data_IF_505996129267
#
_entry.id   IF_505996129267
#
_cell.length_a   1.000
_cell.length_b   1.000
_cell.length_c   1.000
_cell.angle_alpha   90.00
_cell.angle_beta   90.00
_cell.angle_gamma   90.00
#
_symmetry.space_group_name_H-M   'P 1'
#
loop_
_entity.id
_entity.type
_entity.pdbx_description
1 polymer ?
#
# COMPACT_ATOMS: atom_id res chain seq x y z
N UNK A 1 -10.11 21.92 -5.01
CA UNK A 1 -10.38 21.70 -3.34
C UNK A 1 -8.32 20.90 -4.18
N UNK A 2 -8.18 20.93 -3.21
CA UNK A 2 -6.39 20.61 -3.06
C UNK A 2 -7.21 18.96 -1.50
N UNK A 3 -7.05 17.86 -2.51
CA UNK A 3 -7.65 16.55 -2.04
C UNK A 3 -6.63 16.18 -0.87
N UNK A 4 -5.61 16.46 -0.32
CA UNK A 4 -5.09 15.95 0.47
C UNK A 4 -5.80 15.51 2.15
N UNK A 5 -4.63 14.66 2.70
CA UNK A 5 -5.38 13.72 3.61
C UNK A 5 -4.74 13.67 5.02
N UNK A 6 -5.48 14.13 5.48
CA UNK A 6 -4.64 14.27 7.45
C UNK A 6 -5.35 13.66 8.23
N UNK A 7 -4.64 12.48 8.55
CA UNK A 7 -4.80 11.68 10.00
C UNK A 7 -3.72 12.51 11.17
N UNK A 8 -4.51 12.49 12.22
CA UNK A 8 -3.61 13.19 13.63
C UNK A 8 -3.94 12.63 14.78
N UNK A 9 -3.06 11.83 15.16
CA UNK A 9 -3.23 11.15 16.77
C UNK A 9 -4.36 9.86 16.75
N UNK A 10 -4.75 9.45 15.55
CA UNK A 10 -5.88 8.68 15.56
C UNK A 10 -5.48 7.22 16.03
N UNK A 11 -6.60 6.99 16.93
CA UNK A 11 -6.82 5.87 17.60
C UNK A 11 -8.14 5.06 17.34
N UNK A 12 -7.89 3.88 17.29
CA UNK A 12 -9.50 2.81 17.11
C UNK A 12 -9.34 1.50 18.44
N UNK A 13 -10.76 1.36 18.47
CA UNK A 13 -10.53 0.45 19.84
C UNK A 13 -12.06 -0.30 19.44
N UNK A 14 -12.19 -1.49 19.43
CA UNK A 14 -13.19 -2.47 19.21
C UNK A 14 -13.41 -2.93 21.05
N UNK A 15 -14.19 -2.24 21.82
CA UNK A 15 -14.86 -2.88 22.99
C UNK A 15 -13.92 -2.27 23.81
N UNK A 16 -12.78 -3.32 23.86
CA UNK A 16 -11.31 -3.22 24.86
C UNK A 16 -10.24 -3.33 24.18
N UNK A 17 -10.31 -3.57 22.79
CA UNK A 17 -8.97 -4.17 21.97
C UNK A 17 -8.74 -2.24 21.06
N UNK A 18 -7.55 -2.25 21.39
CA UNK A 18 -6.89 -1.19 20.72
C UNK A 18 -6.41 -1.53 19.24
N UNK A 19 -7.04 -1.57 18.36
CA UNK A 19 -6.53 -2.00 16.79
C UNK A 19 -5.90 -0.97 16.64
N UNK A 20 -5.89 0.51 16.42
CA UNK A 20 -5.13 1.37 15.86
C UNK A 20 -4.44 2.53 17.17
N UNK A 21 -3.30 2.91 17.12
CA UNK A 21 -2.44 3.51 17.90
C UNK A 21 -1.82 4.88 17.86
N UNK A 22 -2.63 6.36 17.78
CA UNK A 22 -1.91 7.26 17.86
C UNK A 22 -1.57 7.24 16.54
N UNK A 23 -2.03 7.30 15.53
CA UNK A 23 -1.42 7.17 13.87
C UNK A 23 -1.74 8.47 13.45
N UNK A 24 -0.74 9.00 12.49
CA UNK A 24 -0.34 10.29 12.36
C UNK A 24 0.42 10.45 11.03
N UNK A 25 -0.04 10.88 9.77
CA UNK A 25 0.46 10.79 8.84
C UNK A 25 -0.30 11.89 8.25
N UNK A 26 0.31 12.39 6.87
CA UNK A 26 -0.58 13.27 5.67
C UNK A 26 -0.27 12.37 4.27
N UNK A 27 -1.13 12.57 3.36
CA UNK A 27 -0.98 12.30 1.63
C UNK A 27 -1.18 13.60 1.10
N UNK A 28 -0.47 13.51 0.18
CA UNK A 28 -0.46 14.22 -0.93
C UNK A 28 -1.02 13.86 -2.76
N UNK A 29 -1.60 14.81 -2.78
CA UNK A 29 -2.29 14.64 -4.46
C UNK A 29 -1.36 14.24 -5.24
N UNK A 30 -1.17 12.89 -6.20
CA UNK A 30 -0.63 12.81 -6.85
C UNK A 30 0.57 11.61 -6.59
N UNK A 31 0.14 11.30 -5.52
CA UNK A 31 1.61 10.30 -5.48
C UNK A 31 0.70 9.19 -4.79
N UNK A 32 1.47 7.75 -5.12
CA UNK A 32 0.81 6.00 -4.90
C UNK A 32 1.55 5.98 -3.44
N UNK A 33 0.99 5.32 -2.34
CA UNK A 33 1.21 4.80 -1.62
C UNK A 33 0.91 3.46 -1.39
N UNK A 34 1.98 3.08 -0.68
CA UNK A 34 2.11 1.56 -0.36
C UNK A 34 2.00 1.32 1.03
N UNK A 35 0.31 1.34 1.64
CA UNK A 35 -0.02 0.42 2.86
C UNK A 35 0.68 -0.78 3.35
N UNK A 36 1.91 -0.82 3.94
CA UNK A 36 2.38 -2.84 3.92
C UNK A 36 2.19 -2.77 5.64
N UNK A 37 1.96 -4.05 6.06
CA UNK A 37 1.77 -4.54 7.51
C UNK A 37 1.65 -6.44 7.06
N UNK A 38 1.44 -6.43 8.15
CA UNK A 38 1.12 -8.42 8.29
C UNK A 38 -0.15 -8.26 8.71
N UNK A 39 -0.69 -9.27 8.47
CA UNK A 39 -2.26 -9.75 8.44
C UNK A 39 -2.78 -9.47 10.31
N UNK A 40 -3.63 -8.04 10.61
CA UNK A 40 -4.36 -8.38 11.83
C UNK A 40 -3.07 -7.21 12.09
N UNK A 41 -2.53 -6.19 11.53
CA UNK A 41 -1.73 -5.04 11.87
C UNK A 41 -2.81 -3.78 12.02
N UNK A 42 -4.15 -3.80 11.59
CA UNK A 42 -4.71 -3.07 11.34
C UNK A 42 -5.13 -2.14 9.90
N UNK A 43 -4.66 -2.84 9.11
CA UNK A 43 -4.44 -2.05 7.44
C UNK A 43 -5.60 -1.81 7.01
N UNK A 44 -7.06 -2.50 7.03
CA UNK A 44 -8.15 -2.61 6.92
C UNK A 44 -9.12 -1.89 7.63
N UNK A 45 -8.76 -1.76 8.89
CA UNK A 45 -9.34 -0.67 9.80
C UNK A 45 -8.88 0.88 9.46
N UNK A 46 -7.78 1.12 9.62
CA UNK A 46 -6.86 2.13 8.98
C UNK A 46 -7.63 2.68 7.54
N UNK A 47 -7.87 2.33 6.41
CA UNK A 47 -8.21 2.23 5.44
C UNK A 47 -10.02 2.15 5.22
N UNK A 48 -10.65 1.43 6.43
CA UNK A 48 -12.43 1.60 6.63
C UNK A 48 -12.53 3.21 7.24
N UNK A 49 -11.40 4.21 8.07
CA UNK A 49 -11.50 5.15 8.60
C UNK A 49 -11.50 6.00 7.72
N UNK A 50 -10.39 6.01 6.63
CA UNK A 50 -9.86 6.85 5.47
C UNK A 50 -11.11 6.67 4.65
N UNK A 51 -12.02 5.80 4.47
CA UNK A 51 -12.88 5.49 3.55
C UNK A 51 -14.28 6.34 4.19
N UNK A 52 -14.58 6.78 5.40
CA UNK A 52 -15.16 7.11 6.32
C UNK A 52 -16.48 5.94 6.63
N UNK A 53 -16.42 4.62 6.80
CA UNK A 53 -16.98 3.59 6.69
C UNK A 53 -17.27 3.33 8.39
N UNK A 54 -16.50 3.96 9.62
CA UNK A 54 -16.43 4.47 10.64
C UNK A 54 -15.70 5.43 11.26
N UNK A 55 -16.01 6.29 12.09
CA UNK A 55 -15.00 7.13 13.37
C UNK A 55 -14.14 6.51 13.84
N UNK A 56 -13.14 7.20 13.95
CA UNK A 56 -11.84 7.12 14.85
C UNK A 56 -12.54 6.98 16.34
N UNK A 57 -11.86 5.88 17.25
CA UNK A 57 -12.40 6.36 18.90
C UNK A 57 -11.72 7.76 19.47
N UNK A 58 -10.44 8.57 18.98
CA UNK A 58 -9.85 9.53 19.50
C UNK A 58 -9.19 9.66 17.98
N UNK A 59 -8.81 11.21 18.02
CA UNK A 59 -7.81 12.01 17.05
C UNK A 59 -9.00 12.16 15.96
N UNK A 60 -8.28 12.68 14.79
CA UNK A 60 -9.48 13.24 13.44
C UNK A 60 -8.66 13.08 12.32
N UNK A 61 -9.33 12.87 11.03
CA UNK A 61 -8.76 12.44 9.78
C UNK A 61 -9.75 13.91 9.35
N UNK A 62 -8.71 14.57 8.40
CA UNK A 62 -9.64 15.48 7.31
C UNK A 62 -9.21 15.10 5.89
N UNK A 63 -9.69 15.44 4.89
CA UNK A 63 -10.05 14.93 3.39
C UNK A 63 -10.38 16.58 3.11
N UNK A 64 -9.40 17.35 2.17
CA UNK A 64 -9.54 18.47 1.50
C UNK A 64 -9.81 19.49 2.71
N UNK A 65 -9.59 19.43 3.82
CA UNK A 65 -9.68 20.14 5.29
C UNK A 65 -10.84 19.92 5.83
N UNK A 66 -11.60 18.91 5.23
CA UNK A 66 -13.19 18.81 6.25
C UNK A 66 -12.74 16.87 6.81
N UNK A 67 -14.10 17.40 7.88
CA UNK A 67 -14.12 15.65 8.36
C UNK A 67 -14.58 14.96 7.24
N UNK A 68 -14.10 13.57 6.71
CA UNK A 68 -14.90 13.08 5.37
C UNK A 68 -16.46 12.35 6.11
N UNK A 69 -16.36 11.67 7.79
CA UNK A 69 -17.24 10.91 7.61
C UNK A 69 -19.00 11.59 8.13
N UNK A 70 -19.65 10.93 7.03
CA UNK A 70 -21.18 11.33 7.15
C UNK A 70 -20.95 12.92 5.82
N UNK A 71 -20.08 13.27 5.35
CA UNK A 71 -20.25 14.64 4.52
C UNK A 71 -20.22 13.72 2.79
N UNK A 72 -21.34 14.41 2.98
CA UNK A 72 -22.06 14.33 1.40
C UNK A 72 -21.13 15.10 0.52
N UNK A 73 -20.16 15.85 0.99
CA UNK A 73 -19.29 17.06 -0.58
C UNK A 73 -18.14 16.18 -0.35
N UNK A 74 -17.76 15.22 0.77
CA UNK A 74 -15.98 14.71 0.85
C UNK A 74 -16.23 13.23 -0.04
N UNK A 75 -17.31 12.49 0.67
CA UNK A 75 -17.94 11.13 0.67
C UNK A 75 -18.02 10.63 -1.31
N UNK A 76 -17.92 11.14 -2.21
CA UNK A 76 -18.44 11.27 -3.50
C UNK A 76 -17.42 11.15 -4.40
N UNK A 77 -16.05 11.49 -3.71
CA UNK A 77 -14.51 11.74 -4.14
C UNK A 77 -13.96 10.78 -3.26
N UNK A 78 -14.17 9.77 -2.38
CA UNK A 78 -13.31 8.59 -1.85
C UNK A 78 -13.53 7.26 -2.41
N UNK A 79 -12.86 6.78 -3.42
CA UNK A 79 -13.48 5.16 -3.80
C UNK A 79 -12.17 4.23 -2.46
N UNK A 80 -13.05 3.19 -2.11
CA UNK A 80 -12.66 2.58 -1.25
C UNK A 80 -13.15 1.10 -1.77
N UNK A 81 -12.12 -0.23 -2.46
CA UNK A 81 -12.35 -0.96 -3.05
C UNK A 81 -11.64 -2.08 -2.44
N UNK A 82 -12.35 -3.09 -1.84
CA UNK A 82 -12.12 -4.15 -1.02
C UNK A 82 -12.61 -5.37 -2.29
N UNK A 83 -12.47 -6.46 -1.63
CA UNK A 83 -12.94 -7.63 -1.90
C UNK A 83 -14.03 -7.94 -1.60
N UNK A 84 -14.81 -8.24 -2.24
CA UNK A 84 -16.46 -8.17 -2.28
C UNK A 84 -17.11 -9.51 -2.56
N UNK A 85 -18.00 -10.13 -1.71
CA UNK A 85 -18.87 -10.98 -1.94
C UNK A 85 -20.01 -10.91 -2.52
N UNK A 86 -19.92 -10.92 -4.20
CA UNK A 86 -20.89 -11.12 -4.94
C UNK A 86 -22.14 -11.93 -5.41
N UNK A 87 -21.96 -13.17 -4.34
CA UNK A 87 -23.01 -13.96 -4.34
C UNK A 87 -24.47 -13.94 -4.72
N UNK A 88 -25.21 -12.82 -3.93
CA UNK A 88 -25.99 -12.62 -4.23
C UNK A 88 -26.53 -11.26 -5.37
N UNK A 89 -25.67 -11.05 -6.47
CA UNK A 89 -25.06 -10.07 -7.30
C UNK A 89 -25.55 -10.44 -8.74
N UNK A 90 -26.71 -10.50 -8.80
CA UNK A 90 -27.66 -11.09 -10.16
C UNK A 90 -27.17 -9.95 -11.53
N UNK A 91 -27.26 -8.17 -11.30
CA UNK A 91 -26.92 -7.27 -12.37
C UNK A 91 -25.99 -7.68 -12.81
N UNK A 92 -25.68 -7.54 -14.35
CA UNK A 92 -25.07 -7.79 -15.13
C UNK A 92 -23.57 -6.14 -14.69
N UNK A 93 -22.03 -6.50 -15.39
CA UNK A 93 -20.97 -5.81 -15.46
C UNK A 93 -21.72 -3.81 -16.12
N UNK A 94 -22.65 -4.57 -17.22
CA UNK A 94 -23.30 -2.87 -17.93
C UNK A 94 -23.93 -2.47 -17.08
N UNK A 95 -24.75 -3.22 -16.35
CA UNK A 95 -25.49 -2.46 -15.26
C UNK A 95 -24.98 -1.50 -14.41
N UNK A 96 -23.45 -2.45 -13.72
CA UNK A 96 -22.99 -1.71 -12.86
C UNK A 96 -21.90 -0.55 -13.14
N UNK A 97 -21.50 -0.57 -14.63
CA UNK A 97 -21.09 0.85 -15.58
C UNK A 97 -22.21 1.89 -15.01
N UNK A 98 -22.90 1.40 -15.29
CA UNK A 98 -24.34 2.43 -15.74
C UNK A 98 -24.94 3.52 -14.34
N UNK A 99 -24.79 2.15 -13.44
CA UNK A 99 -25.47 2.90 -12.13
C UNK A 99 -24.32 3.95 -11.77
N UNK A 100 -23.01 3.14 -11.71
CA UNK A 100 -21.42 3.92 -11.36
C UNK A 100 -21.33 5.28 -11.78
N UNK A 101 -21.52 5.41 -13.30
CA UNK A 101 -21.89 6.97 -14.05
C UNK A 101 -23.02 7.70 -13.42
N UNK A 102 -23.89 7.02 -12.90
CA UNK A 102 -25.08 7.90 -12.26
C UNK A 102 -24.70 8.42 -10.94
N UNK A 103 -23.90 7.92 -10.23
CA UNK A 103 -23.72 7.99 -8.86
C UNK A 103 -22.72 8.74 -7.99
N UNK A 104 -21.48 8.41 -9.34
CA UNK A 104 -20.31 8.96 -9.23
C UNK A 104 -19.66 10.13 -10.53
N UNK A 105 -19.66 11.71 -9.68
CA UNK A 105 -18.99 12.17 -11.12
C UNK A 105 -17.76 12.48 -11.48
N UNK A 106 -16.94 11.39 -11.43
CA UNK A 106 -15.81 11.52 -12.19
C UNK A 106 -15.75 10.32 -12.47
N UNK A 107 -16.98 9.28 -12.69
CA UNK A 107 -17.05 7.85 -13.31
C UNK A 107 -16.85 7.89 -14.92
N UNK A 108 -15.37 7.17 -15.76
CA UNK A 108 -15.32 6.98 -16.94
C UNK A 108 -15.49 5.73 -17.19
N UNK A 109 -16.77 6.12 -18.21
CA UNK A 109 -17.61 4.94 -18.76
C UNK A 109 -16.33 4.06 -19.48
N UNK A 110 -16.06 4.89 -20.46
CA UNK A 110 -15.16 4.44 -21.74
C UNK A 110 -13.72 3.86 -21.13
N UNK A 111 -13.20 4.48 -20.28
CA UNK A 111 -12.33 3.34 -19.68
C UNK A 111 -12.98 2.55 -18.80
N UNK A 112 -13.61 2.67 -18.18
CA UNK A 112 -14.14 1.16 -17.47
C UNK A 112 -14.19 0.13 -18.68
N UNK A 113 -14.71 0.80 -19.97
CA UNK A 113 -15.82 -0.72 -20.56
C UNK A 113 -13.72 -1.01 -21.43
N UNK A 114 -13.17 -0.45 -21.48
CA UNK A 114 -11.59 -0.41 -22.12
C UNK A 114 -10.78 -1.34 -21.20
N UNK A 115 -10.81 -1.00 -19.69
CA UNK A 115 -10.29 -1.95 -18.70
C UNK A 115 -10.86 -3.44 -18.82
N UNK A 116 -12.39 -3.32 -19.00
CA UNK A 116 -13.04 -4.98 -18.78
C UNK A 116 -12.44 -5.60 -20.32
N UNK A 117 -12.16 -4.78 -21.27
CA UNK A 117 -12.30 -6.09 -22.26
C UNK A 117 -10.44 -6.02 -22.26
N UNK A 118 -9.79 -5.00 -21.37
CA UNK A 118 -8.47 -5.99 -21.18
C UNK A 118 -8.47 -7.00 -20.46
N UNK A 119 -8.99 -6.68 -19.47
CA UNK A 119 -9.27 -7.92 -18.25
C UNK A 119 -10.15 -9.03 -19.23
N UNK A 120 -10.52 -9.05 -20.13
CA UNK A 120 -11.38 -10.05 -20.77
C UNK A 120 -12.87 -10.61 -19.64
N UNK A 121 -13.67 -9.45 -19.15
CA UNK A 121 -14.51 -9.26 -18.37
C UNK A 121 -15.88 -9.55 -19.56
N UNK A 122 -16.82 -10.20 -19.28
CA UNK A 122 -18.20 -10.22 -19.82
C UNK A 122 -19.34 -9.59 -19.41
N UNK A 123 -19.03 -8.39 -20.57
CA UNK A 123 -20.11 -7.68 -19.65
C UNK A 123 -21.47 -7.71 -19.99
N UNK A 124 -21.87 -8.80 -20.18
CA UNK A 124 -23.21 -8.89 -20.21
C UNK A 124 -23.89 -10.40 -19.39
N UNK A 125 -22.57 -10.72 -18.46
CA UNK A 125 -22.68 -11.59 -17.39
C UNK A 125 -23.08 -11.38 -16.24
N UNK A 126 -24.10 -11.61 -15.23
CA UNK A 126 -24.26 -11.62 -14.24
C UNK A 126 -23.33 -11.67 -13.16
N UNK A 127 -22.88 -10.85 -12.49
CA UNK A 127 -21.51 -10.37 -11.20
C UNK A 127 -21.32 -11.78 -10.68
N UNK A 128 -21.98 -11.97 -10.02
CA UNK A 128 -22.28 -13.55 -9.34
C UNK A 128 -21.97 -14.86 -9.87
N UNK A 129 -21.55 -14.87 -11.53
CA UNK A 129 -21.66 -15.83 -12.04
C UNK A 129 -20.42 -15.61 -12.77
N UNK A 130 -19.21 -14.72 -12.09
CA UNK A 130 -18.07 -14.39 -12.28
C UNK A 130 -17.23 -15.25 -11.55
N UNK A 131 -16.07 -15.70 -12.06
CA UNK A 131 -15.11 -16.23 -10.73
C UNK A 131 -14.20 -15.35 -9.94
N UNK A 132 -13.54 -15.51 -8.94
CA UNK A 132 -13.34 -14.64 -8.30
C UNK A 132 -12.21 -13.64 -8.89
N UNK A 133 -11.21 -14.39 -9.13
CA UNK A 133 -10.13 -13.36 -10.55
C UNK A 133 -11.17 -12.21 -10.92
N UNK A 134 -12.21 -12.68 -11.62
CA UNK A 134 -12.94 -11.90 -12.60
C UNK A 134 -13.84 -11.18 -11.71
N UNK A 135 -13.99 -11.27 -10.52
CA UNK A 135 -14.75 -10.41 -9.57
C UNK A 135 -13.90 -9.01 -9.30
N UNK A 136 -12.47 -9.30 -8.92
CA UNK A 136 -11.35 -8.64 -8.22
C UNK A 136 -10.86 -7.79 -9.70
N UNK A 137 -11.09 -8.34 -10.50
CA UNK A 137 -10.99 -7.54 -12.06
C UNK A 137 -11.38 -6.22 -12.05
N UNK A 138 -12.94 -6.96 -11.63
CA UNK A 138 -14.24 -5.57 -11.78
C UNK A 138 -13.81 -4.91 -10.83
N UNK A 139 -13.70 -5.16 -9.63
CA UNK A 139 -13.40 -4.24 -8.30
C UNK A 139 -12.76 -2.90 -9.04
N UNK A 140 -11.08 -3.80 -9.36
CA UNK A 140 -9.44 -2.60 -9.51
C UNK A 140 -10.30 -1.84 -11.06
N UNK A 141 -11.48 -2.53 -12.02
CA UNK A 141 -11.88 -1.67 -12.98
C UNK A 141 -13.01 -0.34 -12.50
N UNK A 142 -13.32 -0.52 -11.41
CA UNK A 142 -14.59 0.42 -10.45
C UNK A 142 -13.43 1.35 -10.09
N UNK A 143 -12.47 0.93 -9.41
CA UNK A 143 -11.35 1.41 -8.77
C UNK A 143 -11.16 2.90 -9.51
N UNK A 144 -10.15 2.05 -10.52
CA UNK A 144 -9.77 2.85 -11.89
C UNK A 144 -10.23 4.00 -12.73
N UNK A 145 -11.63 3.23 -12.72
CA UNK A 145 -12.67 4.16 -13.76
C UNK A 145 -13.04 5.35 -12.83
N UNK A 146 -13.23 5.04 -11.42
CA UNK A 146 -13.89 6.26 -10.73
C UNK A 146 -13.46 7.37 -10.60
N UNK A 147 -11.74 7.49 -11.13
CA UNK A 147 -10.73 8.91 -11.20
C UNK A 147 -11.28 9.87 -9.72
N UNK A 148 -11.56 9.57 -8.57
CA UNK A 148 -11.66 9.98 -7.52
C UNK A 148 -10.83 10.21 -6.75
N UNK A 149 -10.77 11.54 -6.76
CA UNK A 149 -9.23 12.13 -5.98
C UNK A 149 -8.45 11.22 -4.71
N UNK A 150 -9.38 10.32 -4.00
CA UNK A 150 -8.93 9.33 -2.84
C UNK A 150 -9.12 8.68 -4.13
N UNK A 151 -8.58 6.91 -3.89
CA UNK A 151 -8.81 5.83 -4.25
C UNK A 151 -7.67 5.05 -3.65
N UNK A 152 -8.54 3.85 -2.78
CA UNK A 152 -8.28 3.22 -1.70
C UNK A 152 -8.17 1.56 -2.64
N UNK A 153 -7.28 1.00 -2.74
CA UNK A 153 -7.61 -0.52 -2.67
C UNK A 153 -6.80 -0.85 -1.90
N UNK A 154 -7.70 -2.15 -0.90
CA UNK A 154 -7.48 -2.65 -0.32
C UNK A 154 -7.54 -4.43 -0.45
N UNK A 155 -6.28 -4.96 -0.87
CA UNK A 155 -5.92 -5.93 -1.34
C UNK A 155 -6.90 -6.92 -2.47
N UNK A 156 -7.68 -5.75 -3.09
CA UNK A 156 -8.69 -5.86 -3.63
C UNK A 156 -8.27 -6.88 -5.57
N UNK A 157 -7.03 -7.14 -5.28
CA UNK A 157 -6.13 -7.63 -6.46
C UNK A 157 -6.16 -9.20 -6.35
N UNK A 158 -5.83 -9.39 -4.85
CA UNK A 158 -5.19 -10.75 -4.40
C UNK A 158 -6.08 -12.02 -5.23
N UNK A 159 -7.44 -12.24 -5.29
CA UNK A 159 -7.74 -12.93 -5.96
C UNK A 159 -7.89 -13.01 -7.82
N UNK A 160 -6.56 -12.05 -8.06
CA UNK A 160 -6.33 -12.07 -9.77
C UNK A 160 -5.06 -13.22 -9.62
N UNK A 161 -5.02 -14.06 -10.99
CA UNK A 161 -3.74 -14.50 -11.04
C UNK A 161 -2.55 -13.79 -11.60
N UNK A 162 -1.36 -14.09 -11.80
CA UNK A 162 -0.14 -13.52 -11.59
C UNK A 162 0.25 -12.00 -12.42
N UNK A 163 -0.28 -12.94 -14.03
CA UNK A 163 -0.66 -12.19 -15.54
C UNK A 163 -1.85 -11.10 -15.36
N UNK A 164 -3.11 -11.20 -14.74
CA UNK A 164 -3.65 -9.95 -14.69
C UNK A 164 -3.51 -9.32 -13.37
N UNK A 165 -2.78 -9.37 -12.08
CA UNK A 165 -2.48 -8.71 -11.45
C UNK A 165 -1.07 -7.41 -11.89
N UNK A 166 -0.44 -7.77 -12.74
CA UNK A 166 0.77 -7.38 -13.48
C UNK A 166 -0.12 -6.34 -14.95
N UNK A 167 -0.62 -6.79 -15.43
CA UNK A 167 -1.94 -5.72 -15.76
C UNK A 167 -2.45 -4.74 -15.53
N UNK A 168 -2.71 -5.40 -14.13
CA UNK A 168 -3.30 -3.92 -12.79
C UNK A 168 -2.15 -3.15 -12.57
N UNK A 169 -1.16 -3.95 -12.45
CA UNK A 169 0.22 -2.50 -11.86
C UNK A 169 0.24 -1.79 -12.98
N UNK A 170 0.74 -1.91 -14.52
CA UNK A 170 0.69 -1.31 -15.16
C UNK A 170 -0.30 -0.20 -15.67
N UNK A 171 -1.44 -0.46 -15.19
CA UNK A 171 -3.13 0.09 -15.70
C UNK A 171 -2.75 1.14 -14.38
N UNK A 172 -1.97 1.12 -13.17
CA UNK A 172 -2.02 2.08 -11.80
C UNK A 172 -1.15 3.15 -12.49
N UNK A 173 0.32 2.44 -12.65
CA UNK A 173 1.22 3.56 -13.10
C UNK A 173 0.35 4.66 -14.29
N UNK A 174 0.30 3.78 -15.75
CA UNK A 174 -0.74 4.53 -16.64
C UNK A 174 -1.39 5.54 -16.54
N UNK A 175 -2.50 4.92 -15.55
CA UNK A 175 -3.30 5.93 -15.02
C UNK A 175 -3.23 7.42 -13.76
N UNK A 176 -2.16 6.82 -13.14
CA UNK A 176 -1.20 8.15 -11.85
C UNK A 176 -0.84 8.76 -13.25
N UNK A 177 -0.15 8.76 -13.78
CA UNK A 177 0.75 9.68 -14.89
C UNK A 177 -0.21 10.57 -15.78
N UNK A 178 -2.04 10.19 -15.82
CA UNK A 178 -2.58 10.61 -16.34
C UNK A 178 -3.45 11.90 -16.07
N UNK A 179 -3.94 10.85 -15.07
CA UNK A 179 -4.79 11.50 -14.31
C UNK A 179 -4.05 11.45 -12.31
N UNK A 180 -3.39 12.26 -12.01
CA UNK A 180 -2.49 11.83 -11.05
C UNK A 180 -3.62 12.68 -9.72
N UNK A 181 -3.51 11.36 -8.83
CA UNK A 181 -4.42 11.71 -7.56
C UNK A 181 -3.78 10.57 -6.74
N UNK A 182 -4.52 10.33 -5.51
CA UNK A 182 -3.90 10.09 -4.08
C UNK A 182 -4.28 8.68 -4.60
N UNK A 183 -3.69 7.74 -4.70
CA UNK A 183 -3.88 6.23 -4.21
C UNK A 183 -3.41 5.48 -3.08
N UNK A 184 -4.10 4.41 -2.77
CA UNK A 184 -3.44 3.67 -1.62
C UNK A 184 -3.41 2.42 -1.77
N UNK A 185 -2.30 1.02 -1.71
CA UNK A 185 -3.02 -0.10 -2.19
C UNK A 185 -2.02 -0.48 -1.14
N UNK A 186 -3.20 -1.25 -0.44
CA UNK A 186 -2.23 -1.89 0.87
C UNK A 186 -1.85 -3.28 0.08
N UNK A 187 -1.10 -3.92 0.57
CA UNK A 187 -0.16 -5.19 0.55
C UNK A 187 0.41 -6.01 1.91
N UNK A 188 0.62 -7.27 1.22
CA UNK A 188 1.12 -8.18 2.11
C UNK A 188 2.09 -8.61 0.44
N UNK A 189 2.45 -8.47 -0.54
CA UNK A 189 2.88 -8.67 -1.63
C UNK A 189 3.83 -8.05 -2.19
N UNK A 190 5.08 -7.62 -1.18
CA UNK A 190 6.06 -6.17 -1.25
C UNK A 190 6.62 -6.43 -2.51
N UNK A 191 7.14 -7.54 -2.69
CA UNK A 191 8.33 -7.43 -3.90
C UNK A 191 7.23 -7.61 -5.25
N UNK A 192 6.10 -7.59 -5.25
CA UNK A 192 5.53 -8.04 -6.65
C UNK A 192 4.80 -6.26 -7.34
N UNK A 193 4.74 -5.52 -6.41
CA UNK A 193 4.65 -3.53 -6.61
C UNK A 193 5.01 -2.81 -5.65
N UNK A 194 5.95 -3.05 -5.62
CA UNK A 194 6.89 -2.20 -4.47
C UNK A 194 7.58 -1.03 -5.73
N UNK A 195 7.81 -1.13 -7.01
CA UNK A 195 7.68 -0.65 -7.86
C UNK A 195 6.54 0.60 -8.30
N UNK A 196 5.68 0.68 -7.66
CA UNK A 196 4.42 1.46 -7.62
C UNK A 196 4.64 2.61 -6.89
N UNK A 197 5.35 2.70 -6.09
CA UNK A 197 4.76 3.23 -4.56
C UNK A 197 5.51 4.72 -4.57
N UNK A 198 5.39 5.68 -4.49
CA UNK A 198 5.90 6.79 -4.38
C UNK A 198 6.34 6.82 -2.62
N UNK A 199 5.69 6.59 -2.16
CA UNK A 199 5.55 6.47 -0.40
C UNK A 199 5.17 5.49 0.25
N UNK A 200 5.89 5.36 1.32
CA UNK A 200 6.01 3.86 2.44
C UNK A 200 4.96 4.24 3.80
N UNK A 201 3.92 3.55 3.95
CA UNK A 201 3.15 3.36 5.14
C UNK A 201 3.56 1.85 5.48
N UNK A 202 4.48 1.67 6.90
CA UNK A 202 4.30 0.89 7.57
C UNK A 202 3.85 0.47 8.66
N UNK A 203 2.92 -0.20 8.63
CA UNK A 203 1.84 -0.56 10.06
C UNK A 203 1.99 -1.97 10.59
N UNK A 204 2.41 -1.73 11.91
CA UNK A 204 3.22 -2.65 12.55
C UNK A 204 2.57 -2.65 14.36
N UNK A 205 1.17 -3.93 14.27
CA UNK A 205 0.62 -4.08 15.84
C UNK A 205 -0.30 -2.85 16.11
N UNK A 206 -0.59 -1.86 15.14
CA UNK A 206 -1.95 -0.69 15.84
C UNK A 206 -0.98 0.42 15.59
N UNK A 207 0.73 0.27 15.31
CA UNK A 207 1.36 1.58 14.89
C UNK A 207 1.80 1.79 13.64
N UNK A 208 2.04 2.85 13.58
CA UNK A 208 2.78 3.36 12.30
C UNK A 208 4.74 3.24 12.59
N UNK A 209 5.19 2.61 12.02
CA UNK A 209 6.61 2.56 12.45
C UNK A 209 7.05 2.91 11.31
N UNK A 210 6.90 3.61 9.93
CA UNK A 210 7.56 3.67 8.74
C UNK A 210 6.45 5.08 8.47
N UNK A 211 6.85 6.33 7.84
CA UNK A 211 6.11 7.01 7.29
C UNK A 211 7.00 7.83 6.00
N UNK A 212 7.80 7.41 5.04
CA UNK A 212 8.70 7.95 4.50
C UNK A 212 8.65 7.30 2.76
N UNK A 213 9.31 8.34 1.65
CA UNK A 213 9.29 8.03 0.31
C UNK A 213 9.88 6.97 0.33
N UNK A 214 9.53 6.55 -0.59
CA UNK A 214 10.33 4.92 -1.16
C UNK A 214 11.81 4.81 -1.39
N UNK A 215 12.17 6.37 -1.50
CA UNK A 215 13.70 6.76 -2.10
C UNK A 215 14.39 6.81 -0.59
N UNK A 216 14.21 7.54 0.04
CA UNK A 216 14.46 7.45 1.48
C UNK A 216 14.24 6.00 2.44
N UNK A 217 13.12 5.24 2.54
CA UNK A 217 13.51 3.66 2.58
C UNK A 217 14.47 2.99 2.56
N UNK A 218 14.50 2.87 0.89
CA UNK A 218 15.36 2.10 0.48
C UNK A 218 17.00 2.17 0.67
N UNK A 219 17.27 3.71 1.07
CA UNK A 219 18.59 4.54 0.79
C UNK A 219 18.82 4.15 2.69
N UNK A 220 17.77 3.71 3.42
CA UNK A 220 18.58 3.28 5.09
C UNK A 220 18.33 1.77 4.73
N UNK A 221 18.36 0.96 3.72
CA UNK A 221 18.17 -0.38 3.84
C UNK A 221 19.79 -0.64 3.20
N UNK A 222 21.11 -1.16 3.99
CA UNK A 222 22.28 -1.84 3.67
C UNK A 222 22.34 -3.20 4.10
N UNK A 223 23.04 -3.81 3.04
CA UNK A 223 23.32 -5.62 3.00
C UNK A 223 25.32 -4.89 3.40
N UNK A 224 26.14 -5.58 4.43
CA UNK A 224 26.80 -5.95 4.51
C UNK A 224 27.46 -7.13 4.41
N UNK A 225 28.18 -7.45 3.77
CA UNK A 225 28.73 -8.64 3.60
C UNK A 225 30.47 -9.17 3.37
N UNK A 226 30.81 -10.15 4.03
CA UNK A 226 32.12 -10.24 4.19
C UNK A 226 32.77 -11.52 4.91
N UNK A 227 34.24 -11.34 5.16
CA UNK A 227 34.49 -11.81 6.18
C UNK A 227 33.94 -11.93 7.87
N UNK A 228 33.99 -12.76 8.52
CA UNK A 228 32.91 -12.52 9.52
C UNK A 228 33.46 -11.48 11.10
N UNK A 229 34.81 -11.73 10.92
CA UNK A 229 35.59 -10.77 11.86
C UNK A 229 35.23 -9.12 11.76
N UNK A 230 35.51 -9.13 10.21
CA UNK A 230 35.54 -7.56 9.55
C UNK A 230 33.93 -7.55 9.49
N UNK A 231 33.00 -7.95 9.30
CA UNK A 231 31.82 -7.38 9.14
C UNK A 231 31.59 -7.52 10.64
N UNK A 232 31.65 -7.70 11.83
CA UNK A 232 31.35 -7.79 13.07
C UNK A 232 32.15 -6.42 13.50
N UNK A 233 32.88 -6.73 12.82
CA UNK A 233 34.15 -5.16 13.41
C UNK A 233 33.30 -3.55 13.22
N UNK A 234 33.38 -3.62 11.90
CA UNK A 234 32.56 -2.58 10.99
C UNK A 234 30.96 -2.51 11.48
N UNK A 235 30.31 -3.59 11.92
CA UNK A 235 28.85 -3.45 12.31
C UNK A 235 28.54 -3.15 13.53
N UNK A 236 29.42 -3.09 14.59
CA UNK A 236 29.64 -2.54 16.01
C UNK A 236 29.03 -1.02 16.03
N UNK A 237 28.30 -1.40 16.93
CA UNK A 237 27.30 0.25 17.33
C UNK A 237 26.07 0.38 16.32
N UNK A 238 26.41 -0.27 15.42
CA UNK A 238 25.20 0.05 14.25
C UNK A 238 23.67 -0.54 14.87
N UNK A 239 22.79 -0.29 14.10
CA UNK A 239 21.34 -0.71 14.23
C UNK A 239 21.25 -1.91 12.84
N UNK A 240 21.42 -3.27 13.71
CA UNK A 240 21.55 -4.91 12.92
C UNK A 240 19.82 -4.83 13.10
N UNK A 241 19.24 -5.22 11.50
CA UNK A 241 18.58 -6.43 11.47
C UNK A 241 18.10 -7.33 11.48
N UNK A 242 19.27 -7.80 10.58
CA UNK A 242 19.62 -9.49 10.62
C UNK A 242 21.10 -9.86 10.43
N UNK A 243 21.56 -11.07 11.21
CA UNK A 243 22.65 -11.58 10.54
C UNK A 243 22.55 -12.86 10.24
N UNK A 244 23.00 -13.32 8.71
CA UNK A 244 23.09 -14.37 8.71
C UNK A 244 24.61 -14.91 8.71
N UNK A 245 25.25 -16.39 8.57
CA UNK A 245 27.01 -16.64 8.80
C UNK A 245 26.34 -18.02 8.08
N UNK A 246 27.49 -18.08 7.26
CA UNK A 246 27.92 -19.57 6.06
C UNK A 246 29.33 -19.30 5.87
N UNK A 247 29.54 -20.17 7.03
CA UNK A 247 31.33 -20.37 6.94
C UNK A 247 31.66 -18.83 7.76
N UNK A 248 32.80 -19.07 6.79
CA UNK A 248 33.59 -17.49 7.60
C UNK A 248 33.09 -16.51 6.96
N UNK A 249 31.72 -16.54 5.80
CA UNK A 249 31.44 -15.00 5.57
C UNK A 249 30.08 -15.01 6.53
N UNK A 250 29.97 -13.96 6.67
CA UNK A 250 28.56 -13.06 7.36
C UNK A 250 28.26 -11.89 6.40
N UNK A 251 26.95 -12.51 6.44
CA UNK A 251 26.06 -11.24 5.94
C UNK A 251 24.96 -10.57 6.91
N UNK A 252 25.27 -9.55 6.93
CA UNK A 252 24.24 -8.44 8.17
C UNK A 252 23.66 -7.50 7.22
N UNK A 253 22.16 -7.39 7.09
CA UNK A 253 21.43 -6.47 7.34
C UNK A 253 21.55 -5.47 8.28
N UNK A 254 21.69 -3.88 7.70
CA UNK A 254 21.46 -2.90 8.69
C UNK A 254 20.63 -1.69 8.35
N UNK A 255 19.82 -1.42 9.57
CA UNK A 255 19.02 -0.03 9.28
C UNK A 255 19.51 1.31 9.62
N UNK A 256 19.64 2.69 8.94
CA UNK A 256 20.24 3.74 8.85
C UNK A 256 21.25 3.85 7.80
N UNK A 257 21.62 5.40 7.41
CA UNK A 257 22.17 6.25 6.63
C UNK A 257 23.63 5.20 6.65
N UNK A 258 24.72 5.16 5.87
CA UNK A 258 25.76 4.67 6.14
C UNK A 258 26.68 5.77 5.20
N UNK A 259 27.50 6.92 6.33
CA UNK A 259 28.49 7.71 5.42
C UNK A 259 29.60 7.80 4.76
N UNK A 260 29.73 8.54 4.05
CA UNK A 260 30.90 8.57 2.91
C UNK A 260 32.23 7.31 3.45
N UNK A 261 32.57 8.26 4.77
CA UNK A 261 33.74 7.88 6.07
C UNK A 261 33.64 5.89 5.91
N UNK A 262 32.13 5.74 6.09
CA UNK A 262 31.74 4.08 6.30
C UNK A 262 31.73 3.60 5.32
N UNK A 263 31.76 4.33 3.92
CA UNK A 263 31.66 3.69 2.46
C UNK A 263 33.41 3.37 2.25
N UNK A 264 34.73 4.49 2.57
CA UNK A 264 35.96 4.54 2.48
C UNK A 264 36.49 3.14 3.44
N UNK A 265 35.85 2.89 5.03
CA UNK A 265 35.76 1.89 5.82
C UNK A 265 35.49 0.75 5.22
N UNK A 266 34.80 0.35 4.74
CA UNK A 266 33.72 -1.14 4.47
C UNK A 266 34.79 -1.60 3.23
N UNK A 267 35.10 -0.65 2.09
CA UNK A 267 36.12 -0.73 0.32
C UNK A 267 37.10 -1.32 1.07
N UNK A 268 38.27 -0.34 2.39
CA UNK A 268 39.46 -1.01 2.80
C UNK A 268 39.37 -2.78 3.66
N UNK A 269 38.23 -2.49 4.40
CA UNK A 269 38.15 -3.83 5.30
C UNK A 269 37.71 -5.10 4.54
N UNK A 270 37.43 -4.76 2.70
CA UNK A 270 37.40 -5.89 1.50
C UNK A 270 35.96 -6.58 1.81
N UNK A 271 34.89 -5.35 2.36
CA UNK A 271 33.27 -5.57 2.27
C UNK A 271 32.61 -5.32 1.33
N UNK A 272 31.60 -6.03 0.57
CA UNK A 272 30.75 -5.74 0.15
C UNK A 272 29.47 -4.75 0.51
N UNK A 273 28.97 -3.45 0.02
CA UNK A 273 28.06 -3.58 0.74
C UNK A 273 26.80 -3.69 -0.55
N UNK A 274 25.37 -3.65 -0.19
CA UNK A 274 24.52 -3.65 -1.26
C UNK A 274 23.27 -3.36 -0.89
N UNK A 275 22.37 -2.90 -1.76
CA UNK A 275 21.13 -2.28 -1.20
C UNK A 275 20.18 -3.89 -1.19
N UNK A 276 18.94 -3.12 -0.37
CA UNK A 276 17.96 -4.17 0.71
C UNK A 276 16.52 -4.09 0.53
N UNK A 277 16.22 -4.98 -0.20
CA UNK A 277 14.79 -5.06 -0.84
C UNK A 277 13.29 -4.20 0.22
N UNK A 278 13.09 -3.81 -0.45
CA UNK A 278 11.63 -3.16 0.53
C UNK A 278 10.86 -4.30 1.44
N UNK A 279 10.72 -5.87 0.83
CA UNK A 279 10.29 -6.61 1.08
C UNK A 279 11.15 -7.13 2.47
N UNK A 280 12.31 -7.32 2.31
CA UNK A 280 13.58 -7.33 3.25
C UNK A 280 13.18 -6.61 4.59
N UNK A 281 13.11 -5.44 4.39
CA UNK A 281 12.94 -3.93 5.05
C UNK A 281 12.07 -4.69 5.94
N UNK A 282 10.74 -5.07 5.30
CA UNK A 282 9.45 -5.13 6.26
C UNK A 282 9.55 -6.25 7.17
N UNK A 283 10.17 -7.12 6.49
CA UNK A 283 10.31 -8.61 7.31
C UNK A 283 10.71 -8.31 8.34
N UNK A 284 12.57 -7.80 8.67
CA UNK A 284 13.22 -7.34 9.76
C UNK A 284 12.49 -6.30 10.46
N UNK A 285 12.17 -5.80 9.81
CA UNK A 285 11.29 -4.61 10.83
C UNK A 285 9.78 -4.46 11.97
N UNK A 286 9.12 -5.60 11.09
CA UNK A 286 8.11 -6.09 11.81
C UNK A 286 8.10 -7.19 12.48
N UNK A 287 9.82 -7.91 12.52
CA UNK A 287 9.82 -9.22 13.58
C UNK A 287 9.83 -8.91 14.91
N UNK A 288 8.69 -10.39 15.60
CA UNK A 288 9.08 -10.03 16.81
C UNK A 288 10.58 -10.45 17.23
N UNK A 289 10.52 -9.62 18.81
CA UNK A 289 11.65 -9.12 19.20
C UNK A 289 11.90 -10.97 20.00
N UNK A 290 12.37 -11.74 19.52
CA UNK A 290 12.87 -12.56 20.31
C UNK A 290 13.23 -12.12 22.03
#
# INVERSE_FOLDING_TARGET
>A
MNFNVSVQNVSMAFKKFEVLKDITFTLEPGQTYGLIGRNGAGKTTLLSLLASLMEPSSGQIKVAEENPFENKHIMPYVSFILEVDYKDEYDTITSYFSFAQQYRPNFDIEYAKKLAARFKLPLDKAINSLSSGMQSALNVTLGLAHRNPVTIFDEAYVSMDAPTREMFYQEVLEEQQRHPRIMILSTHLVSEMDYLFDHVLILDRGKLIIDESFEEIISHGVSVIGQAEKVDSFVNNRNRLSTQSLGNTKSVMLYGNLSDADMVEAERLGLEIGPVSLQDLFIHLTKEGE
#
